data_IF_939652592386
#
_entry.id   IF_939652592386
#
_cell.length_a   1.000
_cell.length_b   1.000
_cell.length_c   1.000
_cell.angle_alpha   90.00
_cell.angle_beta   90.00
_cell.angle_gamma   90.00
#
_symmetry.space_group_name_H-M   'P 1'
#
loop_
_entity.id
_entity.type
_entity.pdbx_description
1 polymer ?
#
# COMPACT_ATOMS: atom_id res chain seq x y z
N UNK A 1 7.75 -5.08 -22.84
CA UNK A 1 7.78 -6.98 -22.31
C UNK A 1 8.99 -6.63 -21.18
N UNK A 2 8.30 -5.12 -20.17
CA UNK A 2 8.38 -5.07 -18.52
C UNK A 2 7.58 -5.66 -17.74
N UNK A 3 7.02 -6.85 -17.86
CA UNK A 3 6.26 -7.39 -17.05
C UNK A 3 6.70 -8.31 -16.54
N UNK A 4 7.81 -8.40 -15.77
CA UNK A 4 8.14 -9.86 -15.25
C UNK A 4 9.59 -9.92 -14.55
N UNK A 5 9.94 -8.80 -14.48
CA UNK A 5 10.94 -8.67 -13.58
C UNK A 5 11.22 -7.72 -12.38
N UNK A 6 10.65 -8.11 -11.14
CA UNK A 6 10.84 -7.16 -9.49
C UNK A 6 12.80 -7.93 -9.33
N UNK A 7 12.76 -6.97 -9.20
CA UNK A 7 14.77 -7.31 -8.87
C UNK A 7 14.72 -8.06 -7.63
N UNK A 8 15.44 -8.88 -7.44
CA UNK A 8 15.92 -9.40 -6.01
C UNK A 8 15.89 -7.91 -5.27
N UNK A 9 15.32 -7.95 -3.89
CA UNK A 9 15.65 -6.93 -2.85
C UNK A 9 14.69 -5.87 -3.27
N UNK A 10 13.46 -5.76 -4.28
CA UNK A 10 12.25 -4.68 -4.68
C UNK A 10 10.94 -4.55 -3.06
N UNK A 11 11.34 -3.64 -2.88
CA UNK A 11 9.46 -3.53 -1.95
C UNK A 11 8.60 -3.60 -2.79
N UNK A 12 7.00 -4.03 -1.85
CA UNK A 12 6.01 -3.65 -2.61
C UNK A 12 5.06 -3.97 -1.90
N UNK A 13 3.79 -3.01 -2.26
CA UNK A 13 2.70 -3.37 -1.48
C UNK A 13 1.53 -4.01 -1.96
N UNK A 14 1.02 -4.94 -0.99
CA UNK A 14 0.22 -6.12 -1.06
C UNK A 14 -0.97 -5.76 -0.39
N UNK A 15 -2.30 -6.06 -0.97
CA UNK A 15 -3.75 -5.70 -0.54
C UNK A 15 -5.01 -7.20 -0.62
N UNK A 16 -5.54 -6.62 0.88
CA UNK A 16 -6.59 -7.99 0.96
C UNK A 16 -7.91 -6.88 0.58
N UNK A 17 -8.76 -7.23 -0.28
CA UNK A 17 -10.23 -6.67 -0.34
C UNK A 17 -11.05 -7.79 1.05
N UNK A 18 -10.45 -8.63 1.26
CA UNK A 18 -11.06 -9.42 2.89
C UNK A 18 -10.78 -9.16 3.91
N UNK A 19 -11.35 -8.51 4.92
CA UNK A 19 -11.12 -8.63 6.30
C UNK A 19 -11.16 -9.97 7.02
N UNK A 20 -10.35 -10.90 7.18
CA UNK A 20 -10.08 -12.25 7.82
C UNK A 20 -8.87 -12.49 8.37
N UNK A 21 -9.14 -13.18 9.38
CA UNK A 21 -7.98 -13.43 10.01
C UNK A 21 -6.46 -13.70 9.47
N UNK A 22 -6.88 -14.54 8.30
CA UNK A 22 -6.04 -15.04 6.82
C UNK A 22 -6.05 -14.03 5.69
N UNK A 23 -6.33 -12.49 5.70
CA UNK A 23 -6.13 -12.12 4.39
C UNK A 23 -5.03 -12.96 3.39
N UNK A 24 -5.94 -12.69 2.01
CA UNK A 24 -5.47 -13.08 1.04
C UNK A 24 -5.07 -12.37 0.64
N UNK A 25 -3.24 -11.94 0.34
CA UNK A 25 -2.64 -10.74 -0.17
C UNK A 25 -2.14 -10.77 -1.61
N UNK A 26 -2.43 -9.82 -2.07
CA UNK A 26 -3.15 -10.15 -3.82
C UNK A 26 -1.66 -8.44 -4.07
N UNK A 27 -0.72 -9.18 -4.87
CA UNK A 27 0.21 -8.04 -5.24
C UNK A 27 0.06 -7.10 -6.16
N UNK A 28 0.45 -5.89 -6.32
CA UNK A 28 0.35 -4.70 -7.51
C UNK A 28 1.23 -5.13 -8.35
N UNK A 29 0.17 -4.96 -9.35
CA UNK A 29 1.31 -5.40 -10.75
C UNK A 29 1.91 -3.89 -11.43
N UNK A 30 3.21 -4.42 -11.37
CA UNK A 30 4.32 -3.50 -12.69
C UNK A 30 4.19 -2.35 -11.91
N UNK A 31 4.45 -2.21 -10.12
CA UNK A 31 4.56 -1.43 -9.35
C UNK A 31 5.63 -0.67 -9.80
N UNK A 32 5.88 0.87 -10.14
CA UNK A 32 7.27 1.71 -10.47
C UNK A 32 7.51 2.45 -9.67
N UNK A 33 6.87 2.73 -8.72
CA UNK A 33 7.33 3.57 -7.18
C UNK A 33 5.87 3.10 -6.41
N UNK A 34 6.82 3.55 -5.13
CA UNK A 34 6.64 3.03 -3.80
C UNK A 34 6.68 3.92 -2.57
N UNK A 35 5.74 4.74 -2.20
CA UNK A 35 6.12 6.27 -1.11
C UNK A 35 5.38 5.31 0.55
N UNK A 36 6.14 5.35 1.37
CA UNK A 36 5.01 5.20 2.69
C UNK A 36 5.41 6.19 3.27
N UNK A 37 4.27 7.40 3.33
CA UNK A 37 4.29 8.92 3.92
C UNK A 37 3.79 8.12 5.41
N UNK A 38 4.64 9.31 6.43
CA UNK A 38 3.89 9.77 8.17
C UNK A 38 3.93 10.73 8.36
N UNK A 39 2.89 10.90 8.92
CA UNK A 39 2.98 12.37 9.74
C UNK A 39 1.86 12.36 10.76
N UNK A 40 2.12 13.65 11.72
CA UNK A 40 1.40 13.65 12.93
C UNK A 40 1.33 15.07 12.78
N UNK A 41 0.35 15.88 13.25
CA UNK A 41 0.65 16.96 13.71
C UNK A 41 1.03 17.49 15.06
N UNK A 42 1.37 18.60 15.39
CA UNK A 42 1.57 19.25 16.58
C UNK A 42 0.31 20.31 17.59
N UNK A 43 0.08 19.65 18.53
CA UNK A 43 -1.05 20.50 19.25
C UNK A 43 -0.25 21.74 19.76
N UNK A 44 -0.52 22.91 19.78
CA UNK A 44 0.37 24.06 21.03
C UNK A 44 -0.63 23.91 21.97
N UNK A 45 0.24 23.48 23.29
CA UNK A 45 0.20 23.57 24.37
C UNK A 45 0.64 24.79 25.40
N UNK A 46 0.51 25.54 24.52
CA UNK A 46 0.21 27.01 25.24
C UNK A 46 -0.03 27.06 26.73
N UNK A 47 1.39 26.65 27.48
CA UNK A 47 0.98 26.73 29.29
C UNK A 47 2.16 27.11 29.80
N UNK A 48 2.05 28.04 30.95
CA UNK A 48 3.04 28.69 31.32
C UNK A 48 4.20 27.39 32.07
N UNK A 49 3.77 26.59 32.08
CA UNK A 49 4.49 25.47 32.95
C UNK A 49 4.98 24.09 32.33
N UNK A 50 4.51 24.24 31.16
CA UNK A 50 4.57 22.85 29.86
C UNK A 50 5.32 22.94 28.42
N UNK A 51 5.93 22.02 28.15
CA UNK A 51 6.48 21.82 26.88
C UNK A 51 5.47 22.27 25.75
N UNK A 52 6.08 23.78 25.12
CA UNK A 52 4.66 24.17 24.32
C UNK A 52 4.11 23.20 23.07
N UNK A 53 4.81 22.30 22.93
CA UNK A 53 4.60 21.42 22.01
C UNK A 53 4.33 20.23 22.25
N UNK A 54 3.36 19.51 22.12
CA UNK A 54 3.01 17.86 22.67
C UNK A 54 2.17 17.32 20.95
N UNK A 55 2.56 15.97 20.94
CA UNK A 55 2.38 15.37 19.60
C UNK A 55 0.70 15.11 19.66
N UNK A 56 0.12 15.45 18.69
CA UNK A 56 -1.03 14.91 18.36
C UNK A 56 -1.62 13.40 18.50
N UNK A 57 -2.61 13.16 18.79
CA UNK A 57 -3.20 11.79 19.24
C UNK A 57 -3.84 11.26 17.52
N UNK A 58 -3.08 11.85 16.80
CA UNK A 58 -3.61 11.86 15.45
C UNK A 58 -2.95 11.72 14.37
N UNK A 59 -2.26 10.23 13.72
CA UNK A 59 -1.21 10.07 13.03
C UNK A 59 -1.59 9.96 11.36
N UNK A 60 -1.51 10.41 10.65
CA UNK A 60 -1.57 10.04 8.86
C UNK A 60 -0.93 9.56 8.54
N UNK A 61 -0.99 8.28 8.30
CA UNK A 61 -0.54 7.08 7.27
C UNK A 61 -0.73 6.87 5.95
N UNK A 62 0.33 7.48 4.90
CA UNK A 62 -0.67 7.19 3.31
C UNK A 62 0.48 6.08 2.89
N UNK A 63 0.16 5.77 1.96
CA UNK A 63 0.88 4.89 0.92
C UNK A 63 0.62 5.32 -0.59
N UNK A 64 1.21 5.81 -0.66
CA UNK A 64 1.36 5.71 -2.35
C UNK A 64 2.05 5.20 -3.66
N UNK A 65 1.71 5.46 -4.58
CA UNK A 65 2.22 4.31 -5.76
C UNK A 65 1.63 4.42 -6.92
N UNK A 66 2.80 3.96 -7.96
CA UNK A 66 2.10 4.31 -9.28
C UNK A 66 2.29 2.49 -10.22
N UNK A 67 1.54 2.04 -10.88
CA UNK A 67 1.52 0.83 -11.50
C UNK A 67 0.90 1.00 -12.46
N UNK A 68 0.89 -0.27 -13.64
CA UNK A 68 0.99 -0.14 -14.99
C UNK A 68 -0.41 -0.87 -15.25
N UNK A 69 -0.78 -0.27 -16.00
CA UNK A 69 -2.72 -1.04 -16.12
C UNK A 69 -2.30 -2.25 -16.92
N UNK A 70 -3.04 -3.67 -16.67
CA UNK A 70 -2.80 -4.79 -17.28
C UNK A 70 -3.89 -4.98 -18.29
N UNK A 71 -4.07 -4.88 -19.47
CA UNK A 71 -4.39 -4.92 -20.66
C UNK A 71 -5.23 -6.71 -20.76
N UNK A 72 -6.45 -6.93 -20.86
CA UNK A 72 -6.73 -8.61 -20.54
C UNK A 72 -7.39 -8.90 -19.50
N UNK A 73 -7.60 -8.26 -18.16
CA UNK A 73 -8.29 -8.48 -17.32
C UNK A 73 -9.96 -9.18 -17.42
N UNK A 74 -9.96 -10.23 -17.88
CA UNK A 74 -11.14 -11.08 -18.25
C UNK A 74 -12.33 -11.04 -16.41
N UNK A 75 -13.44 -10.59 -16.59
CA UNK A 75 -14.11 -10.12 -15.47
C UNK A 75 -13.91 -11.08 -14.05
N UNK A 76 -12.57 -11.20 -14.12
CA UNK A 76 -12.41 -11.30 -12.35
C UNK A 76 -11.04 -10.39 -11.67
N UNK A 77 -11.64 -9.82 -11.09
CA UNK A 77 -10.39 -8.45 -10.38
C UNK A 77 -9.37 -8.87 -10.05
N UNK A 78 -9.12 -10.42 -10.36
CA UNK A 78 -8.26 -11.73 -9.64
C UNK A 78 -7.54 -12.16 -10.63
N UNK A 79 -7.15 -12.09 -11.98
CA UNK A 79 -6.62 -13.18 -12.63
C UNK A 79 -5.32 -13.49 -12.08
N UNK A 80 -5.26 -14.49 -11.71
CA UNK A 80 -3.95 -14.88 -11.53
C UNK A 80 -3.45 -13.94 -10.20
N UNK A 81 -3.93 -14.19 -9.31
CA UNK A 81 -3.83 -13.60 -7.66
C UNK A 81 -2.95 -12.06 -8.18
N UNK A 82 -3.42 -11.40 -8.65
CA UNK A 82 -2.72 -9.22 -9.14
C UNK A 82 -3.75 -8.89 -9.08
N UNK A 83 -3.77 -7.63 -8.36
CA UNK A 83 -4.69 -6.56 -8.14
C UNK A 83 -4.62 -5.62 -9.18
N UNK A 84 -5.70 -5.74 -10.44
CA UNK A 84 -6.12 -4.35 -11.02
C UNK A 84 -6.14 -3.64 -11.11
N UNK A 85 -6.25 -2.50 -12.32
CA UNK A 85 -7.08 -1.49 -11.86
C UNK A 85 -8.72 -1.12 -11.51
N UNK A 86 -9.27 -2.35 -12.29
CA UNK A 86 -10.86 -2.60 -11.70
C UNK A 86 -10.85 -2.82 -10.09
N UNK A 87 -9.93 -3.83 -10.02
CA UNK A 87 -10.05 -3.76 -8.23
C UNK A 87 -9.75 -2.64 -7.28
N UNK A 88 -9.02 -1.54 -7.93
CA UNK A 88 -9.11 -0.70 -7.39
C UNK A 88 -9.99 0.11 -7.47
N UNK A 89 -10.69 0.54 -8.62
CA UNK A 89 -11.43 1.35 -8.66
C UNK A 89 -13.18 0.78 -8.06
N UNK A 90 -13.17 -0.58 -7.90
CA UNK A 90 -14.16 -1.57 -6.71
C UNK A 90 -13.99 -0.92 -5.41
N UNK A 91 -12.73 -0.58 -5.14
CA UNK A 91 -12.35 -0.74 -3.60
C UNK A 91 -12.73 0.78 -3.50
N UNK A 92 -12.06 1.87 -4.11
CA UNK A 92 -12.03 3.39 -3.86
C UNK A 92 -14.15 3.50 -3.94
N UNK A 93 -14.55 2.86 -5.00
CA UNK A 93 -16.37 3.26 -5.05
C UNK A 93 -17.01 3.10 -4.45
N UNK A 94 -16.37 1.67 -3.65
CA UNK A 94 -17.13 1.15 -2.35
C UNK A 94 -16.47 1.65 -1.09
N UNK A 95 -15.44 2.14 -0.69
CA UNK A 95 -14.96 2.50 0.23
C UNK A 95 -14.63 1.61 1.33
N UNK A 96 -14.61 0.19 0.56
CA UNK A 96 -13.82 -0.94 1.39
C UNK A 96 -12.61 -0.75 1.98
N UNK A 97 -12.75 -1.04 3.57
CA UNK A 97 -12.06 -0.92 4.30
C UNK A 97 -10.90 -2.38 3.89
N UNK A 98 -9.60 -2.11 4.04
CA UNK A 98 -8.54 -3.06 3.07
C UNK A 98 -7.96 -3.65 4.58
N UNK A 99 -6.83 -4.86 4.03
CA UNK A 99 -5.74 -4.78 4.93
C UNK A 99 -4.57 -4.41 3.44
N UNK A 100 -3.45 -4.03 4.42
CA UNK A 100 -2.33 -3.81 3.13
C UNK A 100 -0.98 -4.28 4.11
N UNK A 101 -0.17 -4.66 3.34
CA UNK A 101 1.25 -5.16 3.84
C UNK A 101 2.37 -4.32 2.76
N UNK A 102 3.64 -3.80 3.38
CA UNK A 102 4.59 -3.56 2.28
C UNK A 102 5.34 -4.48 2.93
N UNK A 103 6.14 -5.45 2.13
CA UNK A 103 7.46 -6.29 2.01
C UNK A 103 7.89 -6.41 0.95
N UNK A 104 8.84 -7.62 0.85
CA UNK A 104 9.94 -7.93 -0.29
C UNK A 104 8.66 -8.81 -1.39
N UNK A 105 8.78 -8.17 -2.79
CA UNK A 105 8.08 -8.53 -3.82
C UNK A 105 8.38 -10.12 -4.16
N UNK A 106 9.55 -10.56 -3.82
CA UNK A 106 9.60 -11.95 -3.51
C UNK A 106 8.82 -12.61 -2.93
N UNK A 107 7.68 -12.30 -2.00
CA UNK A 107 6.71 -13.10 -0.87
C UNK A 107 7.83 -14.11 -0.09
N UNK A 108 8.69 -13.80 -0.45
CA UNK A 108 9.99 -14.66 0.69
C UNK A 108 10.94 -13.82 1.73
N UNK A 109 9.91 -13.98 2.86
CA UNK A 109 10.41 -12.93 4.20
C UNK A 109 12.32 -13.50 4.48
N UNK A 110 12.90 -12.52 4.38
CA UNK A 110 14.49 -13.12 4.78
C UNK A 110 14.96 -12.14 5.95
N UNK A 111 15.61 -12.85 6.90
CA UNK A 111 16.35 -12.27 7.93
C UNK A 111 16.57 -10.78 7.96
N UNK A 112 16.05 -9.61 8.55
CA UNK A 112 16.60 -8.22 8.20
C UNK A 112 15.02 -7.39 7.44
N UNK A 113 14.20 -8.18 6.76
CA UNK A 113 13.37 -7.82 6.24
C UNK A 113 12.51 -6.73 6.88
N UNK A 114 11.79 -5.85 6.71
CA UNK A 114 11.24 -4.73 7.11
C UNK A 114 9.65 -4.96 6.66
N UNK A 115 8.88 -5.77 7.20
CA UNK A 115 7.21 -5.52 6.72
C UNK A 115 7.20 -4.78 7.81
N UNK A 116 5.57 -4.55 7.13
CA UNK A 116 4.90 -3.30 7.82
C UNK A 116 3.53 -3.94 6.54
N UNK A 117 2.58 -3.78 8.04
CA UNK A 117 0.99 -3.92 8.08
C UNK A 117 -0.43 -3.39 8.82
N UNK A 118 -1.19 -3.51 7.73
CA UNK A 118 -2.15 -2.76 8.63
C UNK A 118 -3.53 -2.64 8.09
N UNK A 119 -4.66 -1.83 8.60
CA UNK A 119 -6.01 -1.24 7.63
C UNK A 119 -6.32 -0.09 7.15
N UNK A 120 -6.57 -0.08 6.25
CA UNK A 120 -6.56 1.35 5.51
C UNK A 120 -7.96 1.09 4.14
N UNK A 121 -8.21 2.03 3.84
CA UNK A 121 -9.05 2.56 2.54
C UNK A 121 -8.28 2.78 1.40
N UNK A 122 -8.43 2.86 0.09
CA UNK A 122 -8.21 3.43 -1.03
C UNK A 122 -8.91 5.06 -0.86
N UNK A 123 -8.19 5.93 -1.07
CA UNK A 123 -8.31 7.12 -1.05
C UNK A 123 -8.62 7.73 -1.91
N UNK A 124 -7.70 7.80 -2.94
CA UNK A 124 -7.46 8.27 -4.60
C UNK A 124 -6.60 7.18 -5.28
N UNK A 125 -7.97 7.28 -6.67
CA UNK A 125 -7.37 6.34 -7.32
C UNK A 125 -7.40 7.43 -9.20
N UNK A 126 -5.87 7.39 -9.55
CA UNK A 126 -6.02 8.78 -10.69
C UNK A 126 -5.03 7.99 -11.92
N UNK A 127 -5.95 7.70 -12.99
CA UNK A 127 -5.82 6.37 -14.45
C UNK A 127 -5.16 7.52 -14.84
N UNK A 128 -4.11 7.35 -15.97
CA UNK A 128 -3.33 7.52 -16.93
C UNK A 128 -3.41 6.99 -18.49
N UNK A 129 -3.65 7.24 -19.67
CA UNK A 129 -3.76 6.94 -20.58
C UNK A 129 -3.44 7.47 -22.16
N UNK A 130 -1.90 7.64 -21.67
CA UNK A 130 -1.22 8.51 -22.73
C UNK A 130 -1.29 7.65 -24.22
N UNK A 131 -0.76 8.29 -25.29
CA UNK A 131 -1.58 7.65 -26.45
C UNK A 131 0.11 6.96 -26.94
N UNK A 132 1.28 7.41 -26.50
CA UNK A 132 2.71 7.27 -26.96
C UNK A 132 3.40 6.43 -25.97
N UNK A 133 3.11 6.29 -24.91
CA UNK A 133 3.54 5.40 -23.74
C UNK A 133 2.32 4.41 -23.03
N UNK A 134 3.18 3.72 -22.01
CA UNK A 134 1.91 2.49 -21.53
C UNK A 134 0.88 3.40 -20.30
N UNK A 135 -0.06 2.61 -19.87
CA UNK A 135 -1.20 2.88 -19.43
C UNK A 135 -0.74 2.49 -17.62
N UNK A 136 -1.13 3.43 -17.23
CA UNK A 136 -0.57 3.99 -15.44
C UNK A 136 -1.78 4.06 -14.54
N UNK A 137 -1.70 4.31 -13.67
CA UNK A 137 -2.67 4.23 -12.62
C UNK A 137 -1.95 4.66 -11.17
N UNK A 138 -2.19 5.66 -10.40
CA UNK A 138 -1.29 6.19 -8.89
C UNK A 138 -2.89 5.80 -8.00
N UNK A 139 -2.22 5.59 -7.10
CA UNK A 139 -3.45 4.90 -6.19
C UNK A 139 -2.79 5.48 -4.73
N UNK A 140 -3.76 6.16 -3.73
CA UNK A 140 -3.01 6.36 -2.19
C UNK A 140 -4.10 5.61 -1.52
N UNK A 141 -3.55 4.82 -0.83
CA UNK A 141 -4.02 4.00 0.38
C UNK A 141 -3.74 5.00 1.39
N UNK A 142 -4.66 5.02 2.51
CA UNK A 142 -5.02 5.76 3.74
C UNK A 142 -5.05 4.73 4.85
N UNK A 143 -4.16 5.10 5.56
CA UNK A 143 -3.87 3.41 6.52
C UNK A 143 -5.30 4.13 7.64
N UNK A 144 -5.64 3.18 8.59
CA UNK A 144 -6.62 3.61 9.42
C UNK A 144 -6.17 3.00 10.68
N UNK A 145 -5.77 3.39 11.50
CA UNK A 145 -5.35 3.67 13.07
C UNK A 145 -4.02 3.84 12.65
N UNK A 146 -3.53 2.57 13.65
CA UNK A 146 -1.51 2.32 14.19
C UNK A 146 -1.60 0.81 12.71
N UNK A 147 -0.14 0.89 12.38
CA UNK A 147 0.34 -0.03 11.74
C UNK A 147 1.50 -0.93 12.72
N UNK A 148 1.27 -2.21 12.21
CA UNK A 148 2.13 -2.95 13.10
C UNK A 148 3.52 -3.27 12.17
N UNK A 149 4.60 -2.74 12.44
CA UNK A 149 6.19 -2.77 11.81
C UNK A 149 6.80 -3.89 12.40
N UNK A 150 7.32 -5.37 11.78
CA UNK A 150 7.69 -6.39 11.89
C UNK A 150 9.26 -6.40 11.47
N UNK A 151 10.37 -6.60 11.70
CA UNK A 151 11.43 -7.36 11.26
C UNK A 151 11.66 -8.58 11.58
N UNK A 152 11.89 -8.94 10.26
CA UNK A 152 11.96 -10.82 10.15
C UNK A 152 12.81 -11.12 11.40
N UNK A 153 13.37 -11.99 12.38
CA UNK A 153 14.10 -12.61 12.81
C UNK A 153 14.70 -13.50 12.16
N UNK A 154 16.19 -13.01 12.63
CA UNK A 154 17.37 -14.43 12.22
C UNK A 154 17.28 -15.91 12.06
N UNK A 155 16.65 -16.50 11.37
CA UNK A 155 16.60 -17.95 11.11
C UNK A 155 18.33 -18.43 12.17
N UNK A 156 17.59 -18.64 13.58
CA UNK A 156 19.06 -19.40 13.97
C UNK A 156 19.39 -20.58 13.91
#
# INVERSE_FOLDING_TARGET
MAERKPEIGSIGVFISATLSDTPVYIIMVCQTDLTFSRSRDVVDANSKCGPDQLPANTMTTEITGTSQILLGDTDQPIFGGKASEALMDELVRNRTTINWKIGPLSGIEVPGDVVKEGTGFVSSLDTSYPNDDVATFDFTITAKGDYTQTIEPATT
#
